data_IF_223445904606
#
_entry.id   IF_223445904606
#
_cell.length_a   1.000
_cell.length_b   1.000
_cell.length_c   1.000
_cell.angle_alpha   90.00
_cell.angle_beta   90.00
_cell.angle_gamma   90.00
#
_symmetry.space_group_name_H-M   'P 1'
#
loop_
_entity.id
_entity.type
_entity.pdbx_description
1 polymer ?
#
# COMPACT_ATOMS: atom_id res chain seq x y z
N UNK A 1 14.27 9.76 4.61
CA UNK A 1 14.24 9.81 5.71
C UNK A 1 14.57 8.27 5.82
N UNK A 2 14.97 7.36 7.26
CA UNK A 2 14.55 6.01 7.80
C UNK A 2 13.43 6.17 8.51
N UNK A 3 13.05 4.83 8.37
CA UNK A 3 11.94 4.44 9.07
C UNK A 3 11.58 4.79 10.69
N UNK A 4 13.21 4.71 11.08
CA UNK A 4 13.05 5.34 12.68
C UNK A 4 13.23 6.72 12.83
N UNK A 5 13.24 7.36 11.68
CA UNK A 5 13.11 8.74 11.98
C UNK A 5 11.57 9.14 11.63
N UNK A 6 11.31 8.53 10.89
CA UNK A 6 9.46 8.83 10.56
C UNK A 6 8.89 8.42 11.54
N UNK A 7 9.11 7.27 12.52
CA UNK A 7 8.40 6.85 13.26
C UNK A 7 8.76 7.00 14.77
N UNK A 8 10.19 7.88 15.34
CA UNK A 8 10.89 7.67 16.06
C UNK A 8 9.76 8.42 17.57
N UNK A 9 8.82 9.27 17.32
CA UNK A 9 7.68 9.41 18.35
C UNK A 9 6.72 8.36 19.10
N UNK A 10 6.14 7.37 17.82
CA UNK A 10 5.62 6.73 18.01
C UNK A 10 6.38 5.32 18.43
N UNK A 11 7.28 4.70 18.04
CA UNK A 11 8.68 3.78 19.22
C UNK A 11 8.87 4.64 20.44
N UNK A 12 8.87 5.61 20.95
CA UNK A 12 9.09 6.12 21.88
C UNK A 12 7.92 5.98 23.13
N UNK A 13 6.42 6.16 22.31
CA UNK A 13 5.29 6.46 23.35
C UNK A 13 4.71 5.06 23.38
N UNK A 14 5.33 4.22 22.73
CA UNK A 14 4.99 2.98 22.12
C UNK A 14 4.88 1.65 24.00
N UNK A 15 4.07 1.01 24.55
CA UNK A 15 3.94 0.48 25.71
C UNK A 15 4.63 -0.59 25.55
N UNK A 16 5.81 -1.24 24.60
CA UNK A 16 6.45 -2.45 24.88
C UNK A 16 7.99 -1.98 25.05
N UNK A 17 8.56 -2.50 25.59
CA UNK A 17 9.68 -2.11 26.64
C UNK A 17 10.97 -2.48 25.57
N UNK A 18 10.85 -3.56 25.07
CA UNK A 18 11.80 -3.95 24.08
C UNK A 18 11.19 -3.64 22.48
N UNK A 19 12.43 -3.59 21.86
CA UNK A 19 12.51 -3.32 19.82
C UNK A 19 11.85 -5.06 19.64
N UNK A 20 10.41 -5.02 19.34
CA UNK A 20 10.32 -6.41 19.01
C UNK A 20 8.92 -6.36 17.44
N UNK A 21 8.63 -7.39 17.05
CA UNK A 21 7.77 -6.76 15.84
C UNK A 21 6.16 -6.50 16.75
N UNK A 22 5.97 -6.77 17.56
CA UNK A 22 4.83 -6.23 18.38
C UNK A 22 4.98 -4.27 18.67
N UNK A 23 5.96 -3.81 18.53
CA UNK A 23 5.73 -2.56 18.30
C UNK A 23 5.83 -2.05 16.60
N UNK A 24 5.64 -3.03 15.82
CA UNK A 24 5.56 -2.58 14.25
C UNK A 24 4.37 -3.10 14.36
N UNK A 25 4.13 -4.23 15.10
CA UNK A 25 2.55 -4.48 14.99
C UNK A 25 1.32 -3.09 15.52
N UNK A 26 2.11 -2.26 16.43
CA UNK A 26 1.38 -1.25 17.34
C UNK A 26 1.07 -0.22 16.38
N UNK A 27 2.25 0.34 15.44
CA UNK A 27 2.49 1.06 14.64
C UNK A 27 1.90 1.16 13.63
N UNK A 28 2.36 0.18 12.77
CA UNK A 28 1.53 -0.21 11.64
C UNK A 28 0.32 -0.85 11.65
N UNK A 29 -0.19 -1.83 12.36
CA UNK A 29 -1.36 -2.52 12.60
C UNK A 29 -1.39 -3.94 11.58
N UNK A 30 0.51 -4.26 11.84
CA UNK A 30 0.19 -5.39 11.41
C UNK A 30 0.19 -6.86 12.07
N UNK A 31 0.30 -7.71 11.59
CA UNK A 31 0.12 -9.19 12.32
C UNK A 31 1.43 -10.02 12.48
N UNK A 32 1.66 -10.04 13.44
CA UNK A 32 3.09 -10.52 14.33
C UNK A 32 2.87 -12.27 13.25
N UNK A 33 3.76 -11.98 12.27
CA UNK A 33 4.14 -13.28 11.23
C UNK A 33 5.85 -14.26 11.03
N UNK A 34 6.77 -13.70 12.21
CA UNK A 34 7.57 -14.16 12.36
C UNK A 34 7.69 -14.32 13.97
N UNK A 35 8.80 -15.62 13.88
CA UNK A 35 9.04 -16.79 15.51
C UNK A 35 9.29 -15.25 16.60
N UNK A 36 8.98 -15.41 17.87
CA UNK A 36 9.82 -14.09 18.42
C UNK A 36 11.25 -13.92 18.54
N UNK A 37 12.09 -15.54 18.61
CA UNK A 37 13.68 -15.19 18.50
C UNK A 37 14.29 -14.62 17.22
N UNK A 38 13.25 -14.29 16.21
CA UNK A 38 14.11 -13.05 15.24
C UNK A 38 13.63 -11.88 15.09
N UNK A 39 12.39 -11.54 15.80
CA UNK A 39 11.85 -9.93 15.70
C UNK A 39 12.44 -9.13 15.67
N UNK A 40 13.45 -9.12 16.78
CA UNK A 40 14.29 -8.14 16.91
C UNK A 40 15.14 -7.68 15.77
N UNK A 41 15.75 -8.85 15.22
CA UNK A 41 16.30 -8.31 13.82
C UNK A 41 15.51 -7.65 12.22
N UNK A 42 13.95 -8.29 12.52
CA UNK A 42 13.49 -7.98 11.93
C UNK A 42 12.66 -6.44 11.83
N UNK A 43 13.01 -6.16 13.58
CA UNK A 43 12.42 -4.64 13.68
C UNK A 43 13.69 -3.60 13.45
N UNK A 44 15.04 -3.88 13.88
CA UNK A 44 16.24 -3.03 13.39
C UNK A 44 16.22 -3.30 11.88
N UNK A 45 16.39 -3.89 11.27
CA UNK A 45 16.27 -3.83 9.61
C UNK A 45 15.42 -2.86 8.91
N UNK A 46 14.06 -3.17 9.38
CA UNK A 46 13.32 -1.93 9.16
C UNK A 46 13.45 -0.99 9.35
N UNK A 47 13.89 -0.42 10.77
CA UNK A 47 13.94 0.91 11.05
C UNK A 47 15.11 1.42 10.55
N UNK A 48 16.20 0.50 9.87
CA UNK A 48 17.21 1.31 8.68
C UNK A 48 16.73 1.16 7.69
N UNK A 49 15.81 0.88 6.89
CA UNK A 49 15.25 0.97 6.02
C UNK A 49 14.88 2.45 5.44
N UNK A 50 14.59 2.97 4.04
CA UNK A 50 14.39 4.29 3.72
C UNK A 50 12.74 4.44 3.51
N UNK A 51 12.45 5.31 4.47
CA UNK A 51 10.81 5.49 3.97
C UNK A 51 10.49 5.86 2.84
N UNK A 52 9.64 5.03 2.23
CA UNK A 52 8.83 5.06 1.40
C UNK A 52 7.13 5.82 1.69
N UNK A 53 7.18 6.49 1.19
CA UNK A 53 5.39 7.34 1.36
C UNK A 53 4.32 6.47 0.91
N UNK A 54 3.59 5.98 1.24
CA UNK A 54 2.83 5.39 0.40
C UNK A 54 2.37 5.68 -0.95
N UNK A 55 1.93 5.19 -1.85
CA UNK A 55 0.76 5.79 -2.69
C UNK A 55 -0.07 5.66 -2.79
N UNK A 56 -1.41 4.72 -2.37
CA UNK A 56 -2.57 4.81 -2.07
C UNK A 56 -2.56 4.99 -0.33
N UNK A 57 -3.79 5.67 -0.30
CA UNK A 57 -4.09 5.66 2.17
C UNK A 57 -4.80 4.61 1.95
N UNK A 58 -5.26 5.03 3.58
CA UNK A 58 -5.68 3.60 4.06
C UNK A 58 -7.25 2.91 3.28
N UNK A 59 -7.60 4.18 2.96
CA UNK A 59 -8.99 4.30 2.52
C UNK A 59 -8.99 3.18 0.87
N UNK A 60 -8.19 4.14 0.18
CA UNK A 60 -8.16 3.52 -1.21
C UNK A 60 -7.41 2.05 -1.38
N UNK A 61 -6.10 2.39 -0.40
CA UNK A 61 -5.87 0.39 -0.38
C UNK A 61 -6.95 -0.50 0.47
N UNK A 62 -7.82 -0.43 0.57
CA UNK A 62 -8.78 -1.36 1.65
C UNK A 62 -9.87 -1.44 0.66
N UNK A 63 -10.76 -0.14 0.23
CA UNK A 63 -11.24 -0.56 -1.15
C UNK A 63 -10.92 -1.38 -2.29
N UNK A 64 -9.48 -0.85 -3.00
CA UNK A 64 -9.08 -2.08 -3.90
C UNK A 64 -8.83 -3.45 -3.46
N UNK A 65 -8.01 -3.70 -2.63
CA UNK A 65 -7.97 -5.06 -1.86
C UNK A 65 -9.47 -5.69 -1.72
N UNK A 66 -10.41 -5.05 -1.20
CA UNK A 66 -11.26 -5.81 -1.39
C UNK A 66 -12.19 -6.60 -2.54
N UNK A 67 -11.63 -5.23 -3.58
CA UNK A 67 -12.55 -5.46 -5.14
C UNK A 67 -11.61 -6.23 -5.70
N UNK A 68 -10.19 -6.45 -5.63
CA UNK A 68 -9.18 -7.39 -6.55
C UNK A 68 -9.27 -8.54 -5.92
N UNK A 69 -9.76 -8.82 -4.73
CA UNK A 69 -9.55 -9.93 -4.08
C UNK A 69 -9.87 -11.09 -4.78
N UNK A 70 -11.07 -11.45 -4.83
CA UNK A 70 -11.14 -12.52 -5.99
C UNK A 70 -10.51 -12.69 -7.62
N UNK A 71 -9.78 -11.90 -7.83
CA UNK A 71 -9.17 -11.71 -9.18
C UNK A 71 -7.87 -11.64 -8.79
N UNK A 72 -7.17 -11.38 -7.70
CA UNK A 72 -6.22 -11.08 -7.42
C UNK A 72 -4.85 -11.59 -8.23
N UNK A 73 -4.73 -13.40 -8.11
CA UNK A 73 -3.91 -13.74 -8.99
C UNK A 73 -3.36 -14.01 -10.78
N UNK A 74 -4.47 -13.62 -11.15
CA UNK A 74 -5.12 -12.79 -12.72
C UNK A 74 -4.64 -11.85 -13.30
N UNK A 75 -4.34 -10.46 -12.20
CA UNK A 75 -4.19 -9.39 -12.30
C UNK A 75 -2.63 -8.61 -12.40
N UNK A 76 -2.25 -8.93 -14.01
CA UNK A 76 -0.72 -8.19 -14.26
C UNK A 76 -0.59 -6.45 -13.62
N UNK A 77 -1.19 -5.33 -13.61
CA UNK A 77 -0.93 -4.43 -13.01
C UNK A 77 -2.53 -3.51 -13.09
N UNK A 78 -2.54 -2.61 -12.13
CA UNK A 78 -3.17 -1.48 -12.31
C UNK A 78 -2.99 0.16 -12.72
N UNK A 79 -3.80 0.70 -13.62
CA UNK A 79 -3.59 2.07 -13.95
C UNK A 79 -4.75 3.00 -13.50
N UNK A 80 -4.31 4.33 -13.17
CA UNK A 80 -5.14 5.18 -12.93
C UNK A 80 -4.99 6.21 -14.45
N UNK A 81 -6.43 5.46 -15.41
CA UNK A 81 -6.54 6.26 -16.84
C UNK A 81 -7.74 7.30 -16.19
N UNK A 82 -7.29 8.19 -17.79
CA UNK A 82 -8.32 9.34 -18.46
C UNK A 82 -8.60 9.06 -19.04
N UNK A 83 -10.00 9.16 -19.31
CA UNK A 83 -10.60 9.24 -20.72
C UNK A 83 -10.53 10.52 -21.67
N UNK A 84 -10.09 10.03 -23.15
CA UNK A 84 -9.78 11.30 -23.73
C UNK A 84 -10.44 12.10 -24.34
N UNK A 85 -12.60 11.95 -24.31
CA UNK A 85 -13.14 12.04 -24.49
C UNK A 85 -13.42 13.83 -23.60
N UNK A 86 -14.10 13.14 -21.78
CA UNK A 86 -14.39 14.25 -20.87
C UNK A 86 -13.54 14.40 -20.25
N UNK A 87 -11.85 13.89 -20.04
CA UNK A 87 -11.25 13.83 -19.35
C UNK A 87 -11.39 13.17 -17.66
N UNK A 88 -12.59 12.14 -17.69
CA UNK A 88 -12.85 11.71 -16.56
C UNK A 88 -11.46 10.60 -16.25
N UNK A 89 -11.31 10.61 -15.01
CA UNK A 89 -10.53 9.43 -14.35
C UNK A 89 -10.93 8.43 -13.64
N UNK A 90 -10.41 7.28 -14.31
CA UNK A 90 -10.97 5.75 -13.45
C UNK A 90 -9.91 4.64 -13.33
N UNK A 91 -10.02 4.22 -12.48
CA UNK A 91 -9.00 3.04 -11.87
C UNK A 91 -9.04 2.19 -12.97
N UNK A 92 -8.39 1.50 -13.71
CA UNK A 92 -8.63 -0.21 -14.73
C UNK A 92 -7.31 -1.03 -14.04
N UNK A 93 -8.40 -2.13 -13.78
CA UNK A 93 -7.20 -3.31 -14.03
C UNK A 93 -6.81 -4.52 -14.59
N UNK A 94 -5.88 -4.46 -15.10
CA UNK A 94 -5.54 -5.31 -16.20
C UNK A 94 -5.18 -6.81 -15.79
N UNK A 95 -5.99 -7.96 -16.65
CA UNK A 95 -5.69 -9.12 -16.02
C UNK A 95 -4.38 -9.45 -16.97
N UNK A 96 -4.29 -10.83 -16.22
CA UNK A 96 -2.66 -11.38 -17.56
C UNK A 96 -3.16 -11.42 -18.60
N UNK A 97 -3.97 -11.87 -18.84
CA UNK A 97 -4.63 -12.23 -20.21
C UNK A 97 -5.27 -10.87 -21.45
N UNK A 98 -4.44 -9.53 -21.10
CA UNK A 98 -5.05 -8.20 -21.39
C UNK A 98 -6.56 -7.90 -21.43
N UNK A 99 -7.18 -8.84 -20.98
CA UNK A 99 -8.58 -8.12 -20.49
C UNK A 99 -8.31 -7.01 -19.33
N UNK A 100 -9.49 -5.98 -19.49
CA UNK A 100 -9.37 -5.39 -18.27
C UNK A 100 -10.87 -5.16 -17.94
N UNK A 101 -11.02 -4.68 -16.29
CA UNK A 101 -11.86 -4.35 -15.82
C UNK A 101 -11.96 -2.70 -15.41
N UNK A 102 -13.28 -2.13 -15.33
CA UNK A 102 -12.61 -0.90 -15.10
C UNK A 102 -13.97 -0.26 -14.00
N UNK A 103 -12.99 0.69 -12.76
CA UNK A 103 -14.36 0.96 -11.89
C UNK A 103 -14.72 1.94 -12.46
N UNK A 104 -16.19 2.34 -11.87
CA UNK A 104 -16.90 3.55 -11.70
C UNK A 104 -15.80 4.85 -11.94
N UNK A 105 -16.18 6.13 -12.70
CA UNK A 105 -15.54 7.79 -12.96
C UNK A 105 -15.29 7.97 -11.53
N UNK A 106 -13.86 7.99 -11.05
CA UNK A 106 -13.89 8.87 -9.71
C UNK A 106 -13.90 10.37 -9.99
N UNK A 107 -15.43 10.51 -9.33
CA UNK A 107 -16.37 11.79 -8.87
C UNK A 107 -15.31 13.02 -8.26
N UNK A 108 -14.23 12.62 -7.75
CA UNK A 108 -13.26 13.02 -6.79
C UNK A 108 -11.97 13.40 -7.46
N UNK A 109 -11.24 14.46 -7.66
CA UNK A 109 -9.82 14.47 -8.56
C UNK A 109 -8.79 13.84 -7.49
N UNK A 110 -9.39 14.13 -6.13
CA UNK A 110 -8.39 14.13 -4.99
C UNK A 110 -8.37 12.69 -4.58
N UNK A 111 -9.17 11.68 -5.50
CA UNK A 111 -8.58 10.50 -5.23
C UNK A 111 -7.80 9.78 -5.73
N UNK A 112 -6.92 8.57 -5.00
CA UNK A 112 -5.60 8.41 -5.48
C UNK A 112 -4.53 9.12 -6.50
N UNK A 113 -4.59 10.19 -5.46
CA UNK A 113 -3.24 11.24 -6.07
C UNK A 113 -1.96 10.81 -6.05
N UNK A 114 -1.78 9.93 -5.51
CA UNK A 114 -0.35 9.41 -5.23
C UNK A 114 -0.01 8.50 -6.35
N UNK A 115 -1.14 8.31 -7.25
CA UNK A 115 -0.99 7.61 -8.41
C UNK A 115 -0.65 8.69 -9.57
N UNK A 116 0.03 7.75 -10.88
CA UNK A 116 0.34 8.82 -11.89
C UNK A 116 -0.43 8.43 -12.56
N UNK A 117 -1.31 9.28 -13.55
CA UNK A 117 -1.76 9.11 -14.34
C UNK A 117 -1.41 8.11 -16.03
N UNK A 118 -1.75 7.13 -16.20
CA UNK A 118 -1.82 5.77 -17.15
C UNK A 118 -0.09 5.59 -16.80
N UNK A 119 0.23 5.87 -15.94
CA UNK A 119 1.17 4.81 -15.31
C UNK A 119 1.08 3.32 -14.90
N UNK A 120 1.30 2.20 -14.95
CA UNK A 120 1.45 0.81 -14.75
C UNK A 120 1.67 0.67 -13.01
N UNK A 121 1.12 0.53 -12.16
CA UNK A 121 1.50 -0.27 -10.89
C UNK A 121 1.25 -1.59 -10.67
N UNK A 122 2.34 -2.48 -10.49
CA UNK A 122 2.04 -3.76 -9.68
C UNK A 122 1.38 -3.45 -8.44
N UNK A 123 0.58 -4.58 -7.86
CA UNK A 123 -0.29 -5.00 -6.81
C UNK A 123 1.49 -4.78 -5.34
N UNK A 124 2.45 -5.12 -5.58
CA UNK A 124 3.49 -4.54 -4.56
C UNK A 124 3.44 -3.53 -4.11
N UNK A 125 3.74 -2.71 -5.60
CA UNK A 125 4.12 -0.55 -5.71
C UNK A 125 3.04 -0.44 -4.83
N UNK A 126 1.73 -0.53 -4.71
CA UNK A 126 0.71 -0.41 -4.38
C UNK A 126 -0.22 -1.00 -2.59
N UNK A 127 1.02 -1.98 -2.29
CA UNK A 127 0.96 -2.39 -1.10
C UNK A 127 -0.52 -3.03 -1.05
N UNK A 128 -0.83 -3.73 -2.61
CA UNK A 128 -2.33 -4.64 -2.42
C UNK A 128 -1.71 -6.12 -2.02
#
# INVERSE_FOLDING_TARGET
>A
MLNIEKYKNEIINSTHADLRCCVLSDILHLRCIAKCSECKKYVVEWLLEEYKEPILDDAERNYLAATIKPFRKMIAYIVKAQDFDDGKQCIRIILQNGDGMHFPYLDDDAMYKGMEVNKEYSLEELDL
#
